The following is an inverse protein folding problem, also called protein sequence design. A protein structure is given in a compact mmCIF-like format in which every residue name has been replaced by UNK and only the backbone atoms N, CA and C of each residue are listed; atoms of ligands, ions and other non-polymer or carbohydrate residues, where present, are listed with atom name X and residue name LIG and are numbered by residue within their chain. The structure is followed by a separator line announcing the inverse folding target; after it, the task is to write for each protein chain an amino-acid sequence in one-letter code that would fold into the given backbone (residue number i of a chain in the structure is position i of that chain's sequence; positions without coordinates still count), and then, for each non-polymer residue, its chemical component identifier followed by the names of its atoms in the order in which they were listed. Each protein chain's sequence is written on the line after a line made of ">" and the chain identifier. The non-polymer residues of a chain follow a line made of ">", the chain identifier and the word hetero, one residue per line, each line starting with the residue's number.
data_IF_553471632922
#
_entry.id   IF_553471632922
#
_cell.length_a   1.000
_cell.length_b   1.000
_cell.length_c   1.000
_cell.angle_alpha   90.00
_cell.angle_beta   90.00
_cell.angle_gamma   90.00
#
_symmetry.space_group_name_H-M   'P 1'
#
loop_
_entity.id
_entity.type
_entity.pdbx_description
1 polymer ?
#
# COMPACT_ATOMS: atom_id res chain seq x y z
N UNK A 1 59.40 -1.66 18.69
CA UNK A 1 58.07 -1.97 19.81
C UNK A 1 57.65 -0.38 19.14
N UNK A 2 56.53 -0.30 19.02
CA UNK A 2 55.71 0.91 18.62
C UNK A 2 54.14 0.31 18.48
N UNK A 3 53.39 0.74 19.19
CA UNK A 3 52.34 -0.39 19.12
C UNK A 3 51.11 0.20 17.95
N UNK A 4 50.30 -0.56 17.32
CA UNK A 4 49.41 -1.04 16.32
C UNK A 4 48.23 0.16 17.37
N UNK A 5 47.72 1.15 16.26
CA UNK A 5 46.67 1.97 16.78
C UNK A 5 45.44 1.17 16.01
N UNK A 6 44.37 0.48 16.70
CA UNK A 6 43.10 -0.35 16.23
C UNK A 6 42.37 0.93 16.10
N UNK A 7 42.28 1.10 15.41
CA UNK A 7 40.96 1.83 14.54
C UNK A 7 39.87 1.60 15.04
N UNK A 8 39.19 2.43 16.20
CA UNK A 8 37.79 2.40 16.38
C UNK A 8 36.66 2.24 15.15
N UNK A 9 36.20 0.97 15.80
CA UNK A 9 34.98 0.38 14.74
C UNK A 9 33.91 1.42 15.17
N UNK A 10 33.65 2.47 14.28
CA UNK A 10 32.40 3.31 14.25
C UNK A 10 31.28 2.17 14.52
N UNK A 11 30.63 1.84 15.59
CA UNK A 11 29.01 1.18 15.71
C UNK A 11 28.34 1.90 14.32
N UNK A 12 28.29 1.73 13.34
CA UNK A 12 27.25 2.08 12.28
C UNK A 12 25.78 1.68 12.89
N UNK A 13 25.51 2.82 13.77
CA UNK A 13 23.77 3.19 14.06
C UNK A 13 22.99 2.25 13.08
N UNK A 14 22.77 1.02 12.95
CA UNK A 14 21.78 0.48 12.11
C UNK A 14 20.24 1.35 12.09
N UNK A 15 20.12 2.17 10.95
CA UNK A 15 18.79 2.84 11.33
C UNK A 15 18.13 1.74 10.25
N UNK A 16 16.27 1.12 11.23
CA UNK A 16 15.33 0.69 11.01
C UNK A 16 15.42 1.34 9.57
N UNK A 17 14.67 0.29 8.72
CA UNK A 17 14.32 0.72 7.17
C UNK A 17 12.90 1.45 7.41
N UNK A 18 12.66 2.37 6.92
CA UNK A 18 11.41 2.76 6.69
C UNK A 18 10.40 2.90 5.37
N UNK A 19 9.50 2.19 5.56
CA UNK A 19 8.63 1.65 4.27
C UNK A 19 7.16 2.59 4.23
N UNK A 20 7.31 3.88 3.09
CA UNK A 20 5.95 4.54 3.30
C UNK A 20 5.20 3.70 2.35
N UNK A 21 3.88 3.29 2.78
CA UNK A 21 3.26 3.03 1.96
C UNK A 21 1.78 3.13 1.36
N UNK A 22 1.35 3.44 -0.13
CA UNK A 22 -0.08 3.76 -0.28
C UNK A 22 -0.63 2.69 -0.72
N UNK A 23 -1.81 2.82 -0.46
CA UNK A 23 -3.05 1.87 -0.32
C UNK A 23 -4.28 2.59 -1.00
N UNK A 24 -5.12 1.95 -1.65
CA UNK A 24 -6.35 1.81 -2.13
C UNK A 24 -7.03 0.37 -1.46
N UNK A 25 -7.79 0.29 -0.72
CA UNK A 25 -8.55 -1.34 -0.46
C UNK A 25 -9.03 -2.13 -1.48
N UNK A 26 -9.78 -0.77 -2.90
CA UNK A 26 -9.78 -1.95 -3.88
C UNK A 26 -8.61 -2.38 -5.26
N UNK A 27 -7.23 -1.56 -4.64
CA UNK A 27 -6.59 -1.82 -5.59
C UNK A 27 -5.85 -4.00 -5.19
N UNK A 28 -6.27 -4.76 -6.27
CA UNK A 28 -5.46 -6.24 -5.60
C UNK A 28 -3.79 -6.02 -5.37
N UNK A 29 -3.18 -5.19 -6.22
CA UNK A 29 -1.80 -5.17 -6.64
C UNK A 29 -1.15 -4.75 -4.82
N UNK A 30 -2.00 -3.69 -4.80
CA UNK A 30 -1.46 -2.89 -3.34
C UNK A 30 -1.80 -3.83 -2.60
N UNK A 31 -2.97 -4.87 -2.11
CA UNK A 31 -3.38 -5.56 -1.53
C UNK A 31 -1.77 -6.41 -1.53
N UNK A 32 -1.55 -7.03 -2.42
CA UNK A 32 -0.35 -8.04 -2.29
C UNK A 32 1.04 -8.02 -2.18
N UNK A 33 1.21 -6.58 -2.37
CA UNK A 33 2.49 -5.93 -2.15
C UNK A 33 2.40 -5.93 -0.56
N UNK A 34 1.45 -5.06 -0.58
CA UNK A 34 1.12 -4.82 1.35
C UNK A 34 0.95 -6.31 1.80
N UNK A 35 1.21 -7.74 1.57
CA UNK A 35 0.54 -8.55 2.37
C UNK A 35 2.32 -8.91 1.99
N UNK A 36 2.80 -8.91 1.32
CA UNK A 36 4.69 -9.07 1.43
C UNK A 36 5.20 -8.17 1.72
N UNK A 37 4.78 -6.85 2.49
CA UNK A 37 5.81 -6.37 3.73
C UNK A 37 5.10 -6.34 4.82
N UNK A 38 4.08 -6.99 5.12
CA UNK A 38 3.82 -8.24 6.29
C UNK A 38 4.28 -9.01 6.51
N UNK A 39 5.05 -9.78 5.41
CA UNK A 39 6.13 -11.11 6.16
C UNK A 39 7.38 -10.53 6.04
N UNK A 40 7.53 -9.10 5.12
CA UNK A 40 9.04 -8.33 5.64
C UNK A 40 9.52 -8.01 6.96
N UNK A 41 7.90 -7.44 7.66
CA UNK A 41 7.95 -7.25 9.29
C UNK A 41 8.40 -8.22 10.32
N UNK A 42 8.03 -10.17 9.86
CA UNK A 42 8.70 -11.02 10.72
C UNK A 42 9.70 -11.26 10.40
N UNK A 43 10.76 -10.82 9.17
CA UNK A 43 11.91 -11.24 9.06
C UNK A 43 13.19 -10.14 9.21
N UNK A 44 12.62 -9.02 9.21
CA UNK A 44 13.34 -7.95 9.13
C UNK A 44 12.59 -6.68 10.55
N UNK A 45 13.59 -5.64 10.81
CA UNK A 45 13.48 -4.72 11.63
C UNK A 45 13.00 -3.89 11.17
N UNK A 46 11.68 -3.60 10.12
CA UNK A 46 11.26 -2.29 9.70
C UNK A 46 10.23 -1.28 10.39
N UNK A 47 9.93 -0.17 9.85
CA UNK A 47 9.00 0.77 10.46
C UNK A 47 8.32 0.80 8.97
N UNK A 48 6.92 0.35 8.99
CA UNK A 48 5.96 0.73 7.98
C UNK A 48 5.51 1.85 8.53
N UNK A 49 4.48 2.92 7.51
CA UNK A 49 3.97 4.19 7.58
C UNK A 49 2.78 3.76 6.51
N UNK A 50 1.62 3.79 6.43
CA UNK A 50 0.56 3.58 5.54
C UNK A 50 -0.02 5.05 5.24
N UNK A 51 -0.61 4.94 3.95
CA UNK A 51 -0.92 5.83 3.45
C UNK A 51 -1.61 5.90 2.51
N UNK A 52 -2.78 6.85 2.35
CA UNK A 52 -4.08 6.60 1.53
C UNK A 52 -3.60 6.84 -0.13
N UNK A 53 -3.86 6.24 -0.80
CA UNK A 53 -4.25 6.86 -2.56
C UNK A 53 -5.79 6.52 -3.16
N UNK A 54 -6.16 7.33 -3.60
CA UNK A 54 -7.38 7.06 -4.49
C UNK A 54 -7.24 6.61 -5.95
N UNK A 55 -7.46 5.54 -6.34
CA UNK A 55 -7.75 5.22 -7.74
C UNK A 55 -8.61 5.79 -8.22
N UNK A 56 -9.69 6.54 -7.95
CA UNK A 56 -10.27 7.22 -8.66
C UNK A 56 -9.69 8.55 -8.66
N UNK A 57 -8.50 9.35 -8.17
CA UNK A 57 -7.86 10.35 -8.08
C UNK A 57 -6.83 9.87 -9.03
N UNK A 58 -5.80 9.17 -9.28
CA UNK A 58 -4.95 8.76 -9.92
C UNK A 58 -5.72 8.54 -11.07
N UNK A 59 -6.67 8.06 -11.95
CA UNK A 59 -7.45 7.91 -13.22
C UNK A 59 -8.52 9.45 -13.77
N UNK A 60 -8.42 10.36 -12.80
CA UNK A 60 -8.95 11.59 -13.46
C UNK A 60 -8.26 12.06 -14.33
N UNK A 61 -9.48 12.60 -15.43
CA UNK A 61 -9.09 13.04 -16.94
C UNK A 61 -8.46 11.68 -17.86
N UNK A 62 -8.11 10.74 -17.47
CA UNK A 62 -7.27 9.68 -18.33
C UNK A 62 -8.70 8.91 -19.33
N UNK A 63 -8.44 8.82 -19.98
CA UNK A 63 -9.42 8.27 -21.37
C UNK A 63 -9.25 6.36 -21.01
N UNK A 64 -10.12 5.48 -20.34
CA UNK A 64 -10.24 4.63 -20.47
C UNK A 64 -11.51 3.47 -20.97
N UNK A 65 -11.41 2.52 -20.71
CA UNK A 65 -12.74 1.77 -21.24
C UNK A 65 -13.99 1.74 -20.47
N UNK A 66 -14.59 1.50 -20.55
CA UNK A 66 -16.21 2.01 -20.10
C UNK A 66 -16.59 1.21 -18.68
N UNK A 67 -16.40 -0.28 -18.86
CA UNK A 67 -15.84 -0.96 -17.78
C UNK A 67 -14.77 -1.12 -16.70
N UNK A 68 -13.82 -0.44 -17.58
CA UNK A 68 -12.48 0.02 -16.31
C UNK A 68 -13.09 1.57 -15.85
N UNK A 69 -13.21 2.44 -16.33
CA UNK A 69 -14.15 3.34 -16.03
C UNK A 69 -15.06 3.28 -14.58
N UNK A 70 -16.17 2.37 -14.84
CA UNK A 70 -17.05 2.06 -13.92
C UNK A 70 -16.18 1.26 -12.54
N UNK A 71 -15.40 1.07 -13.08
CA UNK A 71 -14.60 -0.03 -11.83
C UNK A 71 -14.18 0.84 -11.08
N UNK A 72 -13.24 2.19 -11.46
CA UNK A 72 -12.79 2.72 -10.96
C UNK A 72 -13.51 3.72 -10.19
N UNK A 73 -14.78 4.69 -10.74
CA UNK A 73 -15.72 4.97 -10.11
C UNK A 73 -16.35 4.60 -8.66
N UNK A 74 -16.44 2.94 -9.22
CA UNK A 74 -16.68 2.33 -7.53
C UNK A 74 -15.68 2.16 -6.20
N UNK A 75 -14.56 2.50 -6.49
CA UNK A 75 -13.61 2.39 -5.61
C UNK A 75 -13.52 3.57 -4.94
N UNK A 76 -14.15 4.96 -4.54
CA UNK A 76 -14.17 6.02 -4.21
C UNK A 76 -14.98 5.61 -2.74
N UNK A 77 -15.79 4.59 -2.76
CA UNK A 77 -17.09 4.85 -1.20
C UNK A 77 -16.19 4.19 -0.59
N UNK A 78 -15.02 3.32 -0.67
CA UNK A 78 -13.80 2.51 0.74
C UNK A 78 -13.61 3.50 0.97
N UNK A 79 -12.81 3.62 -0.03
CA UNK A 79 -10.92 5.08 0.48
C UNK A 79 -11.74 6.22 1.51
N UNK A 80 -12.75 6.75 0.96
CA UNK A 80 -13.69 7.59 1.48
C UNK A 80 -14.12 7.21 2.82
N UNK A 81 -14.38 5.91 3.52
CA UNK A 81 -14.87 5.39 4.78
C UNK A 81 -13.66 5.29 5.48
N UNK A 82 -12.32 4.64 4.78
CA UNK A 82 -10.82 4.53 5.39
C UNK A 82 -10.02 5.91 5.72
N UNK A 83 -10.79 7.16 4.97
CA UNK A 83 -10.27 8.51 5.42
C UNK A 83 -10.75 9.02 6.50
N UNK A 84 -12.54 9.04 6.54
CA UNK A 84 -13.32 9.11 7.47
C UNK A 84 -12.57 8.50 8.73
N UNK A 85 -12.38 7.40 8.96
CA UNK A 85 -11.87 6.59 9.87
C UNK A 85 -10.76 7.35 10.80
N UNK A 86 -9.84 7.02 9.43
CA UNK A 86 -8.61 7.77 9.52
C UNK A 86 -8.41 9.49 10.52
N UNK A 87 -8.97 10.06 10.17
CA UNK A 87 -9.53 11.42 10.50
C UNK A 87 -10.28 11.55 11.33
N UNK A 88 -10.95 10.60 12.37
CA UNK A 88 -11.23 10.55 13.46
C UNK A 88 -10.73 9.76 14.51
N UNK A 89 -10.14 8.88 14.42
CA UNK A 89 -9.18 8.09 15.15
C UNK A 89 -7.54 8.14 14.70
N UNK A 90 -7.17 8.78 14.04
CA UNK A 90 -5.71 8.77 14.06
C UNK A 90 -5.26 7.71 13.23
N UNK A 91 -4.14 7.63 12.36
CA UNK A 91 -3.76 6.95 11.30
C UNK A 91 -3.48 5.87 11.84
N UNK A 92 -3.35 5.68 12.85
CA UNK A 92 -3.17 4.12 13.36
C UNK A 92 -3.75 3.08 13.02
N UNK A 93 -4.52 3.56 12.65
CA UNK A 93 -6.26 2.61 12.07
C UNK A 93 -6.04 1.86 10.73
N UNK A 94 -4.94 2.44 10.10
CA UNK A 94 -5.16 1.85 8.37
C UNK A 94 -4.63 0.89 8.63
N UNK A 95 -3.74 0.15 9.24
CA UNK A 95 -2.90 -0.67 8.99
C UNK A 95 -4.37 -1.44 9.44
N UNK A 96 -4.80 -1.91 10.14
CA UNK A 96 -6.15 -2.88 11.21
C UNK A 96 -6.68 -3.04 9.81
N UNK A 97 -7.50 -1.81 9.40
CA UNK A 97 -8.78 -1.34 8.81
C UNK A 97 -8.23 -1.74 7.29
N UNK A 98 -7.41 -1.72 6.90
CA UNK A 98 -6.89 -2.09 5.40
C UNK A 98 -6.76 -3.32 5.42
N UNK A 99 -6.42 -4.18 6.44
CA UNK A 99 -5.80 -5.80 6.29
C UNK A 99 -7.29 -6.16 6.38
N UNK A 100 -8.40 -5.75 7.12
CA UNK A 100 -9.74 -5.97 7.35
C UNK A 100 -10.42 -6.26 6.23
N UNK A 101 -10.48 -4.54 5.66
CA UNK A 101 -11.07 -4.74 4.36
C UNK A 101 -10.89 -5.43 3.49
N UNK A 102 -9.20 -5.48 3.24
CA UNK A 102 -8.45 -6.02 1.65
C UNK A 102 -8.81 -7.37 2.07
N UNK A 103 -8.51 -8.22 3.29
CA UNK A 103 -9.11 -9.68 3.53
C UNK A 103 -10.74 -10.06 2.52
N UNK A 104 -11.73 -9.32 2.89
CA UNK A 104 -13.05 -9.78 2.78
C UNK A 104 -13.02 -8.92 1.10
N UNK A 105 -12.32 -8.29 0.57
CA UNK A 105 -12.31 -7.85 -1.16
C UNK A 105 -11.13 -8.83 -1.94
N UNK A 106 -10.24 -8.93 -1.03
CA UNK A 106 -9.27 -9.88 -2.31
C UNK A 106 -9.37 -11.02 -1.98
N UNK A 107 -9.46 -11.45 -0.58
CA UNK A 107 -8.96 -13.23 0.14
C UNK A 107 -10.66 -13.54 -0.67
N UNK A 108 -11.62 -13.05 0.03
CA UNK A 108 -13.59 -13.68 0.00
C UNK A 108 -13.77 -13.16 -0.97
N UNK A 109 -13.13 -12.29 -2.21
CA UNK A 109 -13.76 -12.27 -3.64
C UNK A 109 -15.24 -11.29 -3.05
N UNK A 110 -14.87 -10.51 -2.30
CA UNK A 110 -16.06 -9.13 -2.10
C UNK A 110 -15.96 -7.71 -3.09
N UNK A 111 -14.93 -7.69 -3.73
CA UNK A 111 -14.43 -6.49 -4.27
C UNK A 111 -15.24 -6.14 -5.42
N UNK A 112 -16.36 -6.72 -5.70
CA UNK A 112 -17.12 -6.77 -7.06
C UNK A 112 -18.09 -5.96 -7.47
N UNK A 113 -19.41 -6.28 -6.27
CA UNK A 113 -20.58 -5.61 -6.42
C UNK A 113 -20.33 -4.12 -5.37
N UNK A 114 -20.97 -3.15 -5.97
CA UNK A 114 -21.04 -2.22 -4.46
C UNK A 114 -21.57 -2.25 -3.54
N UNK A 115 -22.78 -3.02 -3.23
CA UNK A 115 -23.59 -3.79 -2.39
C UNK A 115 -22.09 -4.47 -1.14
N UNK A 116 -22.34 -5.76 -1.52
CA UNK A 116 -20.78 -6.27 -1.30
C UNK A 116 -19.80 -5.94 -0.91
N UNK A 117 -19.36 -4.74 -1.48
CA UNK A 117 -17.89 -4.05 -1.43
C UNK A 117 -18.59 -3.58 0.47
N UNK A 118 -19.18 -2.50 0.11
CA UNK A 118 -20.07 -1.40 1.02
C UNK A 118 -20.65 -1.97 2.64
N UNK A 119 -21.28 -3.79 2.63
CA UNK A 119 -21.23 -4.67 3.59
C UNK A 119 -19.45 -4.72 3.87
N UNK A 120 -18.98 -5.17 3.44
CA UNK A 120 -17.53 -6.11 3.65
C UNK A 120 -17.07 -4.69 4.28
N UNK A 121 -17.31 -3.42 4.23
CA UNK A 121 -16.36 -2.31 4.84
C UNK A 121 -17.45 -2.17 6.08
N UNK A 122 -18.60 -2.58 6.16
CA UNK A 122 -19.25 -1.58 7.47
C UNK A 122 -19.05 -2.99 8.30
N UNK A 123 -18.60 -4.69 7.80
CA UNK A 123 -18.02 -5.71 9.15
C UNK A 123 -16.78 -5.19 9.61
N UNK A 124 -16.17 -4.90 8.90
CA UNK A 124 -15.00 -4.50 8.60
C UNK A 124 -14.26 -3.73 9.80
N UNK A 125 -15.55 -2.49 9.90
CA UNK A 125 -15.46 -1.15 10.80
C UNK A 125 -16.47 -2.25 12.64
N UNK A 126 -17.09 -2.78 12.30
CA UNK A 126 -17.64 -3.26 13.53
C UNK A 126 -16.74 -4.65 14.09
N UNK A 127 -15.96 -5.62 12.98
CA UNK A 127 -14.81 -6.14 13.67
C UNK A 127 -13.85 -5.13 14.58
N UNK A 128 -13.60 -3.79 14.33
CA UNK A 128 -12.55 -3.28 15.19
C UNK A 128 -13.11 -2.48 16.00
N UNK A 129 -14.45 -2.70 15.96
CA UNK A 129 -15.36 -1.70 16.79
C UNK A 129 -15.26 -0.25 16.93
N UNK A 130 -15.18 0.27 15.75
CA UNK A 130 -15.10 1.51 15.25
C UNK A 130 -16.36 1.77 15.33
N UNK A 131 -16.44 3.24 14.96
CA UNK A 131 -17.78 4.12 14.48
C UNK A 131 -18.89 3.41 13.64
N UNK A 132 -19.88 2.66 13.34
CA UNK A 132 -21.00 2.12 12.73
C UNK A 132 -21.06 3.48 11.53
N UNK A 133 -21.56 4.44 11.93
CA UNK A 133 -21.71 5.91 11.41
C UNK A 133 -20.50 6.33 10.38
N UNK A 134 -19.25 6.01 10.28
CA UNK A 134 -18.28 6.29 9.44
C UNK A 134 -18.15 5.74 7.57
N UNK A 135 -19.28 4.54 7.57
CA UNK A 135 -20.21 4.09 6.42
C UNK A 135 -20.85 5.02 5.66
N UNK A 136 -21.13 6.38 6.32
CA UNK A 136 -21.94 7.08 5.75
C UNK A 136 -20.95 8.24 4.60
N UNK A 137 -19.98 7.82 4.86
CA UNK A 137 -18.52 8.52 3.96
C UNK A 137 -18.14 7.86 2.94
N UNK A 138 -18.94 6.63 2.32
CA UNK A 138 -19.15 6.14 1.35
C UNK A 138 -19.83 7.08 -0.06
N UNK A 139 -20.74 8.15 0.53
CA UNK A 139 -21.64 8.79 -0.07
C UNK A 139 -21.47 10.46 -0.16
N UNK A 140 -20.06 10.27 0.86
CA UNK A 140 -19.95 11.80 0.71
C UNK A 140 -18.43 11.99 0.40
N UNK A 141 -18.19 13.49 -0.48
CA UNK A 141 -17.32 14.23 -0.99
C UNK A 141 -16.46 14.53 0.35
N UNK A 142 -16.48 14.62 1.41
CA UNK A 142 -15.96 15.80 2.37
C UNK A 142 -14.95 15.18 2.73
N UNK A 143 -14.22 14.04 2.07
CA UNK A 143 -12.51 13.42 2.45
C UNK A 143 -12.14 13.50 0.93
N UNK A 144 -12.33 13.74 0.40
CA UNK A 144 -12.12 14.01 -1.22
C UNK A 144 -10.83 15.06 -1.71
N UNK A 145 -10.94 15.62 -0.56
CA UNK A 145 -9.52 16.57 -0.93
C UNK A 145 -8.07 16.57 -0.31
N UNK A 146 -8.37 15.96 0.86
CA UNK A 146 -6.99 15.06 1.81
C UNK A 146 -6.67 13.61 0.84
N UNK A 147 -8.02 12.85 0.00
CA UNK A 147 -7.34 12.34 -0.97
C UNK A 147 -6.93 12.48 -1.95
N UNK A 148 -7.19 13.27 -2.39
CA UNK A 148 -5.85 14.47 -3.50
C UNK A 148 -5.01 14.93 -3.46
N UNK A 149 -4.58 15.37 -2.17
CA UNK A 149 -3.64 15.58 -1.33
C UNK A 149 -2.24 14.16 -1.05
N UNK A 150 -3.13 13.33 -0.29
CA UNK A 150 -1.91 12.53 -0.01
C UNK A 150 -1.47 11.59 -1.61
N UNK A 151 -2.62 11.56 -2.38
CA UNK A 151 -2.13 11.06 -3.81
C UNK A 151 -1.42 11.90 -4.73
N UNK A 152 -1.30 13.45 -4.65
CA UNK A 152 -0.79 13.85 -5.42
C UNK A 152 1.11 13.61 -4.59
N UNK A 153 0.94 13.95 -2.83
CA UNK A 153 2.43 12.76 -2.46
C UNK A 153 2.98 12.08 -3.13
N UNK A 154 2.32 10.91 -3.42
CA UNK A 154 2.83 9.69 -4.03
C UNK A 154 3.24 10.02 -5.24
N UNK A 155 2.22 10.90 -6.27
CA UNK A 155 2.82 10.94 -7.79
C UNK A 155 4.26 11.90 -8.12
N UNK A 156 3.96 13.25 -6.66
CA UNK A 156 5.18 13.41 -6.66
C UNK A 156 6.47 12.74 -6.18
N UNK A 157 6.81 12.07 -5.83
CA UNK A 157 7.62 10.57 -5.62
C UNK A 157 8.28 9.63 -7.20
N UNK A 158 6.69 9.54 -7.46
CA UNK A 158 7.06 8.36 -8.73
C UNK A 158 6.60 8.81 -9.97
N UNK A 159 6.23 9.77 -10.19
CA UNK A 159 5.87 10.37 -11.18
C UNK A 159 3.60 10.23 -11.40
N UNK A 160 3.49 11.08 -12.40
CA UNK A 160 2.26 11.07 -12.64
C UNK A 160 1.44 9.87 -13.42
N UNK A 161 2.23 9.30 -14.15
CA UNK A 161 1.63 7.88 -15.35
C UNK A 161 1.68 6.79 -15.00
N UNK A 162 1.88 6.92 -13.59
CA UNK A 162 2.07 5.41 -13.02
C UNK A 162 0.97 5.11 -12.07
N UNK A 163 0.47 3.80 -12.02
CA UNK A 163 -0.43 3.11 -10.91
C UNK A 163 -0.11 3.12 -9.31
N UNK A 164 -0.87 2.20 -8.85
CA UNK A 164 -0.40 1.24 -7.60
C UNK A 164 0.35 -0.22 -7.94
N UNK A 165 0.87 -0.77 -6.67
CA UNK A 165 1.02 -0.06 -5.79
C UNK A 165 2.35 1.21 -5.98
N UNK A 166 2.76 2.04 -5.02
CA UNK A 166 3.35 3.29 -4.71
C UNK A 166 4.02 2.95 -3.55
N UNK A 167 5.60 2.19 -3.05
CA UNK A 167 5.69 2.38 -1.72
C UNK A 167 7.45 3.41 -2.10
N UNK A 168 7.56 4.26 -1.21
CA UNK A 168 8.87 4.79 -0.78
C UNK A 168 9.77 3.76 0.33
N UNK A 169 10.86 3.30 0.02
CA UNK A 169 11.80 2.38 0.69
C UNK A 169 13.19 3.86 1.30
N UNK A 170 12.98 4.47 2.95
CA UNK A 170 13.90 5.00 2.51
C UNK A 170 14.07 6.70 2.45
N UNK A 171 12.63 6.42 2.22
CA UNK A 171 11.74 7.96 1.35
C UNK A 171 12.23 8.35 -0.21
N UNK A 172 12.93 7.33 -0.85
CA UNK A 172 12.84 7.14 -1.97
C UNK A 172 11.70 6.51 -2.93
N UNK A 173 10.91 7.16 -4.11
CA UNK A 173 9.67 6.47 -4.33
C UNK A 173 9.99 5.72 -5.57
N UNK A 174 9.42 4.66 -5.72
CA UNK A 174 9.03 3.36 -6.71
C UNK A 174 7.15 2.92 -7.12
N UNK A 175 7.30 3.27 -8.29
CA UNK A 175 6.08 2.35 -8.76
C UNK A 175 6.65 0.60 -8.66
N UNK A 176 5.67 0.49 -7.54
CA UNK A 176 5.92 -1.39 -7.13
C UNK A 176 7.08 -1.20 -6.18
N UNK A 177 7.70 -2.62 -5.39
CA UNK A 177 7.47 -3.81 -6.21
C UNK A 177 6.34 -4.38 -6.39
N UNK A 178 5.88 -4.44 -7.79
CA UNK A 178 4.45 -5.16 -8.20
C UNK A 178 4.37 -6.73 -8.09
N UNK A 179 4.10 -7.33 -6.94
CA UNK A 179 4.07 -8.45 -6.55
C UNK A 179 2.64 -8.98 -6.82
N UNK A 180 2.75 -10.15 -7.52
CA UNK A 180 1.38 -11.13 -7.79
C UNK A 180 1.23 -12.07 -7.20
N UNK A 181 2.37 -13.00 -6.38
CA UNK A 181 2.24 -13.44 -5.36
C UNK A 181 3.06 -13.26 -4.19
N UNK A 182 1.99 -13.77 -2.93
CA UNK A 182 2.75 -12.88 -1.33
C UNK A 182 4.25 -13.87 -1.07
N UNK A 183 5.41 -13.43 -1.74
CA UNK A 183 6.55 -14.42 -0.91
C UNK A 183 6.61 -14.60 0.58
N UNK A 184 6.91 -15.60 0.78
CA UNK A 184 6.80 -16.09 3.10
C UNK A 184 8.05 -16.15 3.16
N UNK A 185 8.30 -16.11 4.70
CA UNK A 185 9.16 -16.22 5.27
C UNK A 185 10.93 -15.30 4.91
N UNK A 186 11.88 -15.57 4.71
CA UNK A 186 12.75 -15.32 4.62
C UNK A 186 12.84 -15.06 3.01
N UNK A 187 12.13 -15.54 2.54
CA UNK A 187 12.52 -14.85 0.71
C UNK A 187 11.79 -13.42 0.30
N UNK A 188 10.41 -13.33 1.11
CA UNK A 188 10.17 -12.08 1.39
C UNK A 188 10.96 -11.18 2.09
N UNK A 189 11.92 -11.76 2.81
CA UNK A 189 13.02 -10.47 3.56
C UNK A 189 13.79 -10.33 2.46
N UNK A 190 14.41 -11.52 1.91
CA UNK A 190 16.07 -11.51 0.71
C UNK A 190 15.41 -10.23 -0.32
N UNK A 191 13.77 -10.61 -0.75
CA UNK A 191 13.45 -9.33 -2.11
C UNK A 191 13.43 -8.02 -1.28
N UNK A 192 13.21 -7.72 0.19
CA UNK A 192 13.27 -6.52 0.82
C UNK A 192 14.42 -5.82 0.42
N UNK A 193 15.76 -6.52 0.94
CA UNK A 193 16.66 -6.18 1.05
C UNK A 193 17.54 -6.05 -0.29
N UNK A 194 16.79 -6.35 -1.44
CA UNK A 194 17.15 -6.11 -2.69
C UNK A 194 16.69 -5.28 -3.27
N UNK A 195 15.48 -5.22 -2.98
CA UNK A 195 14.78 -3.53 -3.39
C UNK A 195 15.04 -2.42 -2.78
N UNK A 196 15.52 -2.80 -1.35
CA UNK A 196 16.45 -1.35 -0.76
C UNK A 196 17.77 -1.55 -1.22
N UNK A 197 18.36 -1.89 -1.35
CA UNK A 197 19.85 -1.92 -2.30
C UNK A 197 19.83 -1.41 -3.72
N UNK A 198 18.78 -1.87 -4.35
CA UNK A 198 18.61 -1.05 -5.89
C UNK A 198 18.05 0.23 -5.94
N UNK A 199 17.02 0.56 -4.53
CA UNK A 199 16.64 1.92 -4.41
C UNK A 199 17.23 3.06 -4.09
N UNK A 200 18.38 2.76 -3.14
CA UNK A 200 19.32 3.70 -2.27
C UNK A 200 20.05 3.72 -3.24
N UNK A 201 20.31 3.12 -4.70
CA UNK A 201 21.66 3.26 -5.46
C UNK A 201 20.61 4.33 -6.33
N UNK A 202 21.26 5.59 -6.81
CA UNK A 202 20.52 6.72 -7.06
C UNK A 202 20.78 7.18 -8.61
N UNK A 203 21.07 5.86 -9.31
CA UNK A 203 21.15 5.80 -10.57
C UNK A 203 20.54 5.01 -11.16
N UNK A 204 19.81 4.11 -10.31
CA UNK A 204 18.64 2.75 -10.76
C UNK A 204 17.70 3.54 -11.39
N UNK A 205 17.01 3.24 -12.24
CA UNK A 205 15.36 3.68 -12.67
C UNK A 205 14.39 2.68 -12.78
N UNK A 206 14.65 1.69 -13.36
CA UNK A 206 13.64 0.53 -13.67
C UNK A 206 14.37 -0.98 -13.68
N UNK A 207 13.77 -1.95 -13.07
CA UNK A 207 14.01 -3.39 -13.64
C UNK A 207 12.59 -3.83 -14.08
N UNK A 208 11.90 -3.98 -15.31
CA UNK A 208 10.98 -5.11 -15.19
C UNK A 208 10.99 -5.88 -16.30
N UNK A 209 9.80 -6.92 -16.09
CA UNK A 209 9.37 -8.08 -17.30
C UNK A 209 8.09 -7.92 -17.24
N UNK A 210 7.28 -8.55 -18.17
CA UNK A 210 6.14 -8.76 -18.37
C UNK A 210 5.63 -9.55 -17.46
N UNK A 211 4.33 -8.90 -17.17
CA UNK A 211 3.49 -9.66 -16.20
C UNK A 211 2.58 -10.66 -16.99
N UNK A 212 2.30 -11.29 -16.63
CA UNK A 212 2.48 -12.84 -17.17
C UNK A 212 0.48 -13.42 -16.47
N UNK A 213 0.37 -12.66 -14.89
CA UNK A 213 -0.42 -13.55 -14.04
C UNK A 213 -0.83 -12.02 -13.43
N UNK A 214 -2.26 -12.49 -12.82
CA UNK A 214 -3.11 -12.08 -11.99
C UNK A 214 -2.66 -11.99 -10.22
N UNK A 215 -3.27 -10.73 -10.42
CA UNK A 215 -2.59 -10.82 -8.42
C UNK A 215 -3.37 -11.78 -7.20
N UNK A 216 -2.80 -12.60 -7.00
CA UNK A 216 -3.26 -13.34 -5.62
C UNK A 216 -2.76 -13.31 -4.31
N UNK A 217 -3.17 -13.35 -3.14
CA UNK A 217 -2.57 -12.87 -1.91
C UNK A 217 -2.81 -14.38 -1.44
N UNK A 218 -3.60 -14.95 -1.40
CA UNK A 218 -3.60 -16.57 -1.12
C UNK A 218 -3.31 -17.71 -2.22
N UNK A 219 -3.20 -17.58 -3.31
CA UNK A 219 -2.31 -18.60 -4.14
C UNK A 219 -1.00 -18.71 -3.66
N UNK A 220 -0.34 -20.03 -3.96
CA UNK A 220 0.93 -20.21 -3.89
C UNK A 220 1.77 -19.80 -4.62
N UNK A 221 3.02 -19.28 -4.50
CA UNK A 221 3.95 -19.01 -5.29
C UNK A 221 5.06 -20.09 -5.79
#
# INVERSE_FOLDING_TARGET
>A
MGASSFSSLRSVAVSTNTVDFWFDPACPFAWCTSRWIKQVEQVRDIEVVWHLISLGVVNEGRELDPGYRKHIDGTWGAIRVVAAAAAQVGEGVLDDLYTAIGTRFHNDARNGAEESRKEAVAEALAELGLNAELITAWESDEYDQSLRESTKAAQDLVGSDVGTPVVALNGVGFFGPVITRVPRGELAGEIFDAAVTLGNYPHFFELKRSRTEDPSATAEG
#
